data_IF_999214228127
#
_entry.id   IF_999214228127
#
_cell.length_a   1.000
_cell.length_b   1.000
_cell.length_c   1.000
_cell.angle_alpha   90.00
_cell.angle_beta   90.00
_cell.angle_gamma   90.00
#
_symmetry.space_group_name_H-M   'P 1'
#
loop_
_entity.id
_entity.type
_entity.pdbx_description
1 polymer ?
#
# COMPACT_ATOMS: atom_id res chain seq x y z
N UNK A 1 -59.65 -19.93 -11.41
CA UNK A 1 -60.24 -18.39 -10.23
C UNK A 1 -58.95 -17.91 -9.57
N UNK A 2 -58.67 -16.82 -8.76
CA UNK A 2 -57.65 -16.10 -8.68
C UNK A 2 -57.38 -16.48 -7.64
N UNK A 3 -56.64 -16.27 -6.73
CA UNK A 3 -55.76 -15.50 -5.74
C UNK A 3 -54.68 -16.02 -4.66
N UNK A 4 -53.39 -14.69 -5.18
CA UNK A 4 -52.62 -15.00 -3.97
C UNK A 4 -52.77 -13.81 -2.68
N UNK A 5 -52.32 -14.48 -1.89
CA UNK A 5 -51.13 -13.43 -1.19
C UNK A 5 -49.96 -14.01 -0.14
N UNK A 6 -48.57 -14.00 -0.43
CA UNK A 6 -47.14 -13.79 0.48
C UNK A 6 -47.64 -13.19 1.38
N UNK A 7 -47.18 -13.41 2.83
CA UNK A 7 -45.31 -12.67 3.42
C UNK A 7 -45.21 -14.37 4.04
N UNK A 8 -43.69 -14.44 4.04
CA UNK A 8 -42.32 -13.79 4.16
C UNK A 8 -42.06 -13.91 5.62
N UNK A 9 -40.39 -14.43 5.01
CA UNK A 9 -39.32 -15.07 6.61
C UNK A 9 -40.03 -15.90 7.42
N UNK A 10 -38.74 -17.18 7.67
CA UNK A 10 -37.58 -17.33 7.23
C UNK A 10 -37.30 -19.07 7.67
N UNK A 11 -36.62 -19.57 7.02
CA UNK A 11 -36.81 -21.10 7.59
C UNK A 11 -35.85 -21.57 8.72
N UNK A 12 -36.52 -22.40 9.24
CA UNK A 12 -36.36 -23.40 10.49
C UNK A 12 -34.68 -24.23 10.42
N UNK A 13 -34.33 -24.51 11.47
CA UNK A 13 -33.86 -26.19 11.34
C UNK A 13 -32.01 -26.04 11.95
N UNK A 14 -32.57 -25.95 13.77
CA UNK A 14 -31.82 -27.26 13.92
C UNK A 14 -30.63 -28.24 14.16
N UNK A 15 -29.46 -27.43 15.24
CA UNK A 15 -28.80 -28.33 16.61
C UNK A 15 -27.46 -28.85 15.51
N UNK A 16 -26.39 -29.80 16.20
CA UNK A 16 -26.54 -29.57 18.29
C UNK A 16 -24.72 -29.74 18.29
N UNK A 17 -24.86 -28.76 19.22
CA UNK A 17 -23.93 -29.90 20.83
C UNK A 17 -22.52 -29.19 20.72
N UNK A 18 -22.16 -28.56 21.54
CA UNK A 18 -21.29 -27.90 21.96
C UNK A 18 -20.72 -28.66 23.52
N UNK A 19 -19.47 -29.55 23.87
CA UNK A 19 -19.10 -29.99 25.06
C UNK A 19 -17.81 -30.99 25.11
N UNK A 20 -16.98 -31.48 25.51
CA UNK A 20 -15.86 -30.37 26.15
C UNK A 20 -14.39 -31.41 26.20
N UNK A 21 -13.04 -31.04 27.32
CA UNK A 21 -12.46 -30.37 27.39
C UNK A 21 -10.68 -30.75 26.74
N UNK A 22 -9.62 -30.57 27.60
CA UNK A 22 -8.98 -29.22 27.85
C UNK A 22 -7.14 -29.01 27.25
N UNK A 23 -6.56 -28.49 26.94
CA UNK A 23 -5.58 -28.38 27.33
C UNK A 23 -4.75 -26.94 26.89
N UNK A 24 -3.98 -26.06 28.27
CA UNK A 24 -2.82 -25.59 27.47
C UNK A 24 -3.12 -23.98 27.08
N UNK A 25 -3.34 -22.58 27.98
CA UNK A 25 -2.56 -21.18 27.44
C UNK A 25 -1.33 -21.32 27.79
N UNK A 26 -0.48 -20.04 27.14
CA UNK A 26 -0.69 -18.96 25.95
C UNK A 26 0.78 -18.90 25.10
N UNK A 27 0.85 -18.68 23.82
CA UNK A 27 2.29 -17.99 23.40
C UNK A 27 1.38 -17.48 21.84
N UNK A 28 2.04 -16.34 21.10
CA UNK A 28 1.84 -15.12 21.35
C UNK A 28 1.28 -14.73 19.72
N UNK A 29 0.19 -13.31 19.84
CA UNK A 29 0.18 -11.97 18.90
C UNK A 29 0.41 -12.44 17.25
N UNK A 30 -0.44 -11.97 16.47
CA UNK A 30 0.23 -11.60 15.02
C UNK A 30 1.20 -10.61 14.77
N UNK A 31 2.28 -11.27 14.93
CA UNK A 31 3.50 -10.13 14.38
C UNK A 31 3.03 -9.39 13.07
N UNK A 32 2.72 -7.81 13.54
CA UNK A 32 2.42 -6.71 12.24
C UNK A 32 4.04 -6.83 12.21
N UNK A 33 4.55 -7.26 11.14
CA UNK A 33 5.38 -7.14 10.48
C UNK A 33 5.25 -6.32 8.95
N UNK A 34 5.14 -5.18 8.81
CA UNK A 34 6.19 -4.19 9.29
C UNK A 34 5.87 -3.10 8.97
N UNK A 35 5.05 -2.10 10.20
CA UNK A 35 5.27 -0.53 10.21
C UNK A 35 7.02 -0.67 11.04
N UNK A 36 7.49 0.39 9.77
CA UNK A 36 9.22 0.67 10.46
C UNK A 36 8.53 2.37 9.50
N UNK A 37 8.31 2.98 10.31
CA UNK A 37 9.48 4.07 9.86
C UNK A 37 9.59 4.77 11.58
N UNK A 38 11.57 4.09 11.49
CA UNK A 38 12.12 4.89 12.58
C UNK A 38 12.81 5.71 11.50
N UNK A 39 12.09 7.10 11.46
CA UNK A 39 12.59 8.51 11.39
C UNK A 39 12.75 9.25 12.43
N UNK A 40 14.40 8.42 12.86
CA UNK A 40 15.15 9.25 14.31
C UNK A 40 15.29 10.29 13.76
N UNK A 41 14.94 11.45 13.70
CA UNK A 41 16.01 13.12 13.68
C UNK A 41 17.05 12.67 14.36
N UNK A 42 18.47 12.51 13.75
CA UNK A 42 19.54 13.10 14.23
C UNK A 42 19.72 13.85 13.47
N UNK A 43 21.11 14.80 13.28
CA UNK A 43 21.58 15.75 12.37
C UNK A 43 21.71 14.97 11.07
N UNK A 44 20.87 15.08 10.14
CA UNK A 44 21.49 14.11 8.98
C UNK A 44 21.84 14.60 8.26
N UNK A 45 23.13 13.60 8.18
CA UNK A 45 24.71 14.01 7.06
C UNK A 45 24.01 14.40 5.91
N UNK A 46 23.93 15.79 4.97
CA UNK A 46 23.58 15.84 3.87
C UNK A 46 23.44 14.86 3.26
N UNK A 47 24.44 14.24 2.63
CA UNK A 47 24.35 12.90 2.43
C UNK A 47 23.02 11.94 2.01
N UNK A 48 22.63 11.63 3.88
CA UNK A 48 21.38 10.82 4.38
C UNK A 48 19.79 11.20 3.93
N UNK A 49 20.48 12.66 3.97
CA UNK A 49 18.99 13.35 3.22
C UNK A 49 18.92 13.14 2.08
N UNK A 50 19.71 13.22 1.33
CA UNK A 50 19.42 13.04 -0.24
C UNK A 50 19.38 11.53 -0.64
N UNK A 51 19.76 10.28 0.24
CA UNK A 51 19.26 9.27 -0.24
C UNK A 51 18.32 8.77 0.17
N UNK A 52 17.20 9.43 1.54
CA UNK A 52 16.05 9.39 1.71
C UNK A 52 15.24 10.24 0.66
N UNK A 53 15.46 11.25 0.29
CA UNK A 53 14.64 11.66 -0.90
C UNK A 53 14.73 10.33 -2.04
N UNK A 54 15.86 10.46 -2.64
CA UNK A 54 16.12 9.14 -3.69
C UNK A 54 14.97 8.46 -3.46
N UNK A 55 14.97 7.83 -2.32
CA UNK A 55 14.36 6.62 -2.00
C UNK A 55 12.91 6.89 -1.96
N UNK A 56 12.33 7.46 -1.70
CA UNK A 56 10.81 8.43 -1.80
C UNK A 56 10.75 8.50 -3.02
N UNK A 57 11.22 8.89 -3.89
CA UNK A 57 11.24 9.49 -5.64
C UNK A 57 10.86 8.30 -5.97
N UNK A 58 12.08 6.68 -5.89
CA UNK A 58 11.77 5.84 -6.35
C UNK A 58 10.68 5.19 -6.23
N UNK A 59 9.98 5.56 -5.13
CA UNK A 59 8.59 4.66 -4.39
C UNK A 59 7.61 5.86 -4.99
N UNK A 60 7.51 6.62 -5.89
CA UNK A 60 6.60 7.51 -6.76
C UNK A 60 6.83 6.81 -7.73
N UNK A 61 8.09 6.94 -8.60
CA UNK A 61 8.28 6.48 -9.97
C UNK A 61 7.76 5.33 -10.61
N UNK A 62 7.74 3.99 -9.10
CA UNK A 62 7.30 2.59 -9.15
C UNK A 62 5.86 2.99 -8.85
N UNK A 63 4.84 3.77 -8.25
CA UNK A 63 3.74 3.58 -8.31
C UNK A 63 3.38 4.05 -9.51
N UNK A 64 3.58 5.20 -10.29
CA UNK A 64 3.50 5.78 -11.04
C UNK A 64 3.16 4.55 -12.24
N UNK A 65 4.48 3.76 -12.57
CA UNK A 65 4.75 2.41 -13.29
C UNK A 65 3.49 1.52 -13.25
N UNK A 66 2.78 1.29 -12.02
CA UNK A 66 1.88 0.54 -11.61
C UNK A 66 0.54 1.35 -12.25
N UNK A 67 0.35 2.58 -12.09
CA UNK A 67 -0.65 3.11 -13.18
C UNK A 67 -0.41 3.15 -14.17
N UNK A 68 0.55 3.09 -14.87
CA UNK A 68 1.01 3.23 -16.36
C UNK A 68 0.35 1.41 -17.02
N UNK A 69 0.64 0.49 -16.35
CA UNK A 69 0.50 -0.89 -16.70
C UNK A 69 -0.84 -0.75 -16.62
N UNK A 70 -1.33 -0.06 -15.03
CA UNK A 70 -3.03 -0.45 -15.18
C UNK A 70 -3.82 0.38 -16.19
N UNK A 71 -3.55 1.42 -17.65
CA UNK A 71 -3.75 1.90 -17.94
C UNK A 71 -3.62 1.34 -19.62
N UNK A 72 -2.92 0.76 -19.61
CA UNK A 72 -1.62 -0.13 -20.60
C UNK A 72 -3.33 -1.51 -20.43
N UNK A 73 -3.52 -1.91 -19.49
CA UNK A 73 -4.49 -2.72 -19.19
C UNK A 73 -6.00 -2.17 -19.78
N UNK A 74 -6.01 -1.18 -19.81
CA UNK A 74 -7.10 -0.86 -20.17
C UNK A 74 -8.23 -0.04 -19.23
N UNK A 75 -7.57 -0.04 -18.13
CA UNK A 75 -8.28 1.00 -17.13
C UNK A 75 -8.00 2.15 -16.88
N UNK A 76 -9.22 2.72 -16.40
CA UNK A 76 -9.61 3.77 -16.54
C UNK A 76 -8.89 5.31 -15.51
N UNK A 77 -8.01 5.75 -15.68
CA UNK A 77 -7.13 6.64 -15.27
C UNK A 77 -7.97 7.85 -14.85
N UNK A 78 -8.13 8.63 -13.61
CA UNK A 78 -8.60 10.10 -13.29
C UNK A 78 -7.41 10.67 -13.88
N UNK A 79 -7.79 12.37 -14.45
CA UNK A 79 -6.93 13.11 -14.86
C UNK A 79 -5.98 13.60 -13.75
N UNK A 80 -6.28 13.55 -12.24
CA UNK A 80 -5.11 13.30 -11.78
C UNK A 80 -3.48 12.79 -11.67
N UNK A 81 -4.35 11.14 -11.97
CA UNK A 81 -3.71 9.92 -12.46
C UNK A 81 -2.54 10.26 -13.39
N UNK A 82 -3.27 10.79 -14.53
CA UNK A 82 -2.47 10.90 -16.05
C UNK A 82 -1.57 12.55 -15.79
N UNK A 83 -2.15 13.23 -14.46
CA UNK A 83 -0.55 14.34 -14.45
C UNK A 83 0.01 14.05 -13.61
N UNK A 84 -0.03 12.93 -12.95
CA UNK A 84 0.99 12.06 -11.74
C UNK A 84 1.75 11.23 -12.93
N UNK A 85 1.30 10.46 -13.72
CA UNK A 85 2.12 9.94 -14.60
C UNK A 85 3.00 11.18 -15.64
N UNK A 86 2.48 12.09 -15.84
CA UNK A 86 3.42 13.60 -16.36
C UNK A 86 4.34 13.91 -15.84
N UNK A 87 4.31 13.72 -14.35
CA UNK A 87 5.11 13.93 -13.35
C UNK A 87 5.97 13.52 -12.93
N UNK A 88 5.99 12.21 -12.96
CA UNK A 88 6.67 10.69 -12.96
C UNK A 88 8.12 11.42 -13.74
N UNK A 89 8.18 11.46 -15.07
CA UNK A 89 9.36 12.30 -15.49
C UNK A 89 9.89 13.09 -15.02
N UNK A 90 9.24 14.35 -14.03
CA UNK A 90 10.34 15.38 -13.38
C UNK A 90 10.57 14.05 -12.34
N UNK A 91 9.81 13.75 -11.64
CA UNK A 91 10.22 12.46 -10.81
C UNK A 91 11.79 11.68 -10.88
N UNK A 92 11.63 11.38 -11.92
CA UNK A 92 13.29 10.52 -12.56
C UNK A 92 14.42 11.85 -12.35
N UNK A 93 14.12 12.84 -13.03
CA UNK A 93 14.99 13.87 -13.36
C UNK A 93 15.26 14.46 -12.00
N UNK A 94 14.57 14.43 -10.98
CA UNK A 94 14.97 14.93 -9.90
C UNK A 94 15.78 13.72 -8.89
N UNK A 95 15.30 12.45 -9.42
CA UNK A 95 16.46 11.69 -8.59
C UNK A 95 17.48 11.20 -9.31
N UNK A 96 17.69 11.93 -10.39
CA UNK A 96 19.34 11.70 -10.79
C UNK A 96 19.45 12.93 -10.43
N UNK A 97 19.02 13.96 -10.59
CA UNK A 97 19.44 15.13 -9.88
C UNK A 97 20.54 14.62 -8.08
N UNK A 98 19.71 14.30 -7.28
CA UNK A 98 20.08 14.16 -6.46
C UNK A 98 20.71 12.82 -6.51
N UNK A 99 20.77 12.17 -7.21
CA UNK A 99 21.97 10.65 -6.94
C UNK A 99 23.40 11.55 -7.62
N UNK A 100 23.50 12.89 -8.36
CA UNK A 100 24.70 13.99 -9.13
C UNK A 100 24.92 14.28 -7.63
N UNK A 101 24.26 14.99 -6.97
CA UNK A 101 24.51 15.69 -5.58
C UNK A 101 25.15 14.85 -4.47
N UNK A 102 24.74 13.59 -4.53
CA UNK A 102 25.08 12.76 -3.45
C UNK A 102 26.62 12.23 -4.13
N UNK A 103 26.45 12.13 -5.11
CA UNK A 103 28.26 11.26 -5.38
C UNK A 103 28.98 12.97 -5.67
N UNK A 104 28.78 13.80 -5.89
CA UNK A 104 29.95 14.70 -5.72
C UNK A 104 30.15 15.36 -4.05
N UNK A 105 28.65 14.70 -3.05
CA UNK A 105 29.44 14.56 -1.49
C UNK A 105 30.30 13.48 -1.03
N UNK A 106 30.47 12.84 -2.11
CA UNK A 106 30.91 11.13 -1.77
C UNK A 106 32.70 11.14 -2.41
N UNK A 107 32.62 12.56 -3.34
CA UNK A 107 33.67 12.02 -4.29
C UNK A 107 34.47 13.33 -3.77
#
# INVERSE_FOLDING_TARGET
PAARPRPRACPHSAAPKVAAPPSAPPAPEPAAAAAAPPSTSEPEDPKAALEKQIRNLKKKVRQCSDLEEKRAAGAALDKEQEEKLARAVAWKEEMEELENKLAKLGA
#
